data_IF_424973027059
#
_entry.id   IF_424973027059
#
_cell.length_a   1.000
_cell.length_b   1.000
_cell.length_c   1.000
_cell.angle_alpha   90.00
_cell.angle_beta   90.00
_cell.angle_gamma   90.00
#
_symmetry.space_group_name_H-M   'P 1'
#
loop_
_entity.id
_entity.type
_entity.pdbx_description
1 polymer ?
#
# COMPACT_ATOMS: atom_id res chain seq x y z
N UNK A 1 -4.31 25.43 8.50
CA UNK A 1 -5.60 24.89 8.86
C UNK A 1 -5.35 23.23 9.50
N UNK A 2 -5.83 22.96 10.83
CA UNK A 2 -6.02 21.72 11.27
C UNK A 2 -7.02 21.40 10.44
N UNK A 3 -6.46 20.09 9.73
CA UNK A 3 -7.00 18.70 9.49
C UNK A 3 -7.50 18.02 10.28
N UNK A 4 -8.94 17.72 10.78
CA UNK A 4 -9.79 17.06 11.64
C UNK A 4 -9.21 15.51 11.10
N UNK A 5 -8.67 14.75 12.08
CA UNK A 5 -7.90 13.14 11.76
C UNK A 5 -9.42 12.41 12.42
N UNK A 6 -10.08 11.85 11.72
CA UNK A 6 -11.17 10.90 12.13
C UNK A 6 -10.95 9.17 12.75
N UNK A 7 -10.58 9.21 13.73
CA UNK A 7 -10.36 7.51 14.29
C UNK A 7 -11.72 6.93 14.85
N UNK A 8 -11.63 5.36 14.30
CA UNK A 8 -13.07 4.52 14.32
C UNK A 8 -12.23 3.48 15.05
N UNK A 9 -12.98 2.94 16.06
CA UNK A 9 -12.77 1.43 16.48
C UNK A 9 -12.40 0.58 15.35
N UNK A 10 -11.86 -0.52 15.75
CA UNK A 10 -11.60 -1.89 15.28
C UNK A 10 -12.92 -1.63 14.31
N UNK A 11 -12.22 -2.07 12.80
CA UNK A 11 -13.78 -2.44 11.77
C UNK A 11 -13.14 -3.69 11.24
N UNK A 12 -14.14 -4.79 11.56
CA UNK A 12 -14.07 -5.95 10.75
C UNK A 12 -13.77 -6.15 9.14
N UNK A 13 -14.31 -5.29 8.66
CA UNK A 13 -14.10 -4.41 7.19
C UNK A 13 -13.19 -4.87 6.71
N UNK A 14 -12.05 -4.13 7.44
CA UNK A 14 -10.56 -4.21 7.07
C UNK A 14 -9.98 -5.11 6.39
N UNK A 15 -10.15 -6.10 7.49
CA UNK A 15 -9.34 -7.16 6.60
C UNK A 15 -10.44 -7.67 4.81
N UNK A 16 -11.44 -8.12 4.92
CA UNK A 16 -11.97 -8.08 3.44
C UNK A 16 -12.02 -7.10 2.98
N UNK A 17 -11.84 -5.75 2.67
CA UNK A 17 -11.31 -4.60 2.07
C UNK A 17 -9.69 -5.06 1.47
N UNK A 18 -8.75 -5.43 2.49
CA UNK A 18 -7.28 -5.90 2.49
C UNK A 18 -7.46 -7.14 1.08
N UNK A 19 -7.70 -8.08 1.44
CA UNK A 19 -8.27 -9.35 1.07
C UNK A 19 -8.48 -9.27 -0.87
N UNK A 20 -9.69 -8.09 -0.91
CA UNK A 20 -10.02 -7.30 -1.93
C UNK A 20 -8.92 -6.69 -2.77
N UNK A 21 -8.30 -6.20 -2.57
CA UNK A 21 -7.31 -5.38 -2.88
C UNK A 21 -5.93 -6.27 -2.99
N UNK A 22 -5.93 -6.41 -2.34
CA UNK A 22 -4.58 -7.82 -2.17
C UNK A 22 -4.86 -8.70 -3.62
N UNK A 23 -6.09 -9.30 -4.28
CA UNK A 23 -6.88 -10.35 -5.19
C UNK A 23 -6.10 -9.24 -6.54
N UNK A 24 -6.50 -8.19 -6.61
CA UNK A 24 -6.65 -6.73 -7.08
C UNK A 24 -5.15 -7.16 -7.74
N UNK A 25 -4.64 -6.42 -6.97
CA UNK A 25 -2.92 -5.71 -6.88
C UNK A 25 -2.42 -7.36 -7.40
N UNK A 26 -2.77 -8.61 -7.21
CA UNK A 26 -2.10 -9.91 -7.52
C UNK A 26 -2.60 -9.98 -9.40
N UNK A 27 -3.61 -9.92 -9.53
CA UNK A 27 -4.18 -10.68 -10.96
C UNK A 27 -3.38 -9.31 -11.56
N UNK A 28 -3.19 -7.62 -10.96
CA UNK A 28 -2.77 -7.04 -12.46
C UNK A 28 -0.97 -7.15 -12.04
N UNK A 29 -0.37 -7.63 -11.37
CA UNK A 29 1.07 -7.90 -11.16
C UNK A 29 1.80 -9.03 -12.10
N UNK A 30 0.68 -9.82 -12.04
CA UNK A 30 1.11 -11.02 -12.63
C UNK A 30 2.38 -11.80 -12.30
N UNK A 31 2.33 -11.73 -10.91
CA UNK A 31 3.72 -12.35 -10.63
C UNK A 31 4.97 -11.64 -10.27
N UNK A 32 4.80 -10.33 -10.63
CA UNK A 32 5.77 -9.43 -10.47
C UNK A 32 6.43 -9.02 -9.26
N UNK A 33 5.41 -9.73 -7.94
CA UNK A 33 5.59 -9.35 -6.86
C UNK A 33 5.52 -10.79 -5.70
N UNK A 34 7.03 -10.33 -4.75
CA UNK A 34 6.92 -11.71 -3.77
C UNK A 34 5.89 -11.54 -2.65
N UNK A 35 5.61 -10.70 -2.21
CA UNK A 35 4.37 -10.51 -0.91
C UNK A 35 3.55 -9.67 -1.17
N UNK A 36 2.36 -9.42 -0.50
CA UNK A 36 1.24 -7.96 -0.72
C UNK A 36 1.20 -8.17 0.93
N UNK A 37 1.43 -7.45 1.70
CA UNK A 37 1.20 -7.57 3.17
C UNK A 37 0.75 -6.19 3.33
N UNK A 38 -0.99 -6.43 4.90
CA UNK A 38 -1.58 -5.84 5.41
C UNK A 38 -0.37 -5.41 6.63
N UNK A 39 0.04 -3.81 6.61
CA UNK A 39 0.31 -3.27 7.51
C UNK A 39 0.07 -2.03 8.03
N UNK A 40 0.34 -1.35 8.85
CA UNK A 40 -0.37 -0.68 9.85
C UNK A 40 -1.25 -0.48 10.76
N UNK A 41 -2.21 0.27 11.19
CA UNK A 41 -2.76 0.23 12.50
C UNK A 41 -4.32 -0.42 12.32
N UNK A 42 -4.57 -0.43 11.25
CA UNK A 42 -5.75 -1.49 10.88
C UNK A 42 -5.86 -2.90 10.35
N UNK A 43 -3.85 -3.18 10.39
CA UNK A 43 -3.91 -4.66 10.26
C UNK A 43 -3.99 -5.47 11.80
N UNK A 44 -4.28 -4.20 12.87
CA UNK A 44 -3.92 -4.64 14.23
C UNK A 44 -5.68 -5.16 14.63
N UNK A 45 -6.37 -5.99 15.03
CA UNK A 45 -7.26 -6.75 15.60
C UNK A 45 -7.32 -6.26 16.74
N UNK A 46 -8.82 -4.96 17.25
CA UNK A 46 -9.28 -4.65 18.38
C UNK A 46 -8.52 -3.25 18.16
N UNK A 47 -7.57 -2.53 17.27
CA UNK A 47 -6.96 -1.21 17.35
C UNK A 47 -7.80 -0.01 16.66
N UNK A 48 -8.21 0.73 17.89
CA UNK A 48 -8.88 1.87 17.32
C UNK A 48 -7.76 2.72 16.08
N UNK A 49 -8.17 3.40 15.17
CA UNK A 49 -7.31 3.49 13.63
C UNK A 49 -8.02 4.60 12.57
N UNK A 50 -7.07 5.25 11.67
CA UNK A 50 -7.45 6.29 11.24
C UNK A 50 -8.32 4.93 10.11
N UNK A 51 -9.38 5.13 9.29
CA UNK A 51 -9.66 3.80 8.10
C UNK A 51 -8.75 3.96 7.25
N UNK A 52 -8.17 3.99 7.00
CA UNK A 52 -6.76 4.26 5.73
C UNK A 52 -6.07 2.32 5.98
N UNK A 53 -6.22 2.02 4.56
CA UNK A 53 -4.96 0.82 4.30
C UNK A 53 -4.25 0.82 4.35
N UNK A 54 -3.07 0.47 4.90
CA UNK A 54 -1.59 0.02 4.46
C UNK A 54 -1.09 -1.07 4.05
N UNK A 55 -0.40 -0.62 2.89
CA UNK A 55 -0.19 -1.79 2.07
C UNK A 55 1.08 -1.90 1.73
N UNK A 56 1.60 -2.97 2.00
CA UNK A 56 3.72 -2.97 1.31
C UNK A 56 3.12 -4.46 0.22
N UNK A 57 3.65 -4.16 -0.91
CA UNK A 57 4.23 -4.66 -1.70
C UNK A 57 5.74 -4.68 -2.18
N UNK A 58 6.33 -6.32 -1.48
CA UNK A 58 7.48 -6.43 -1.31
C UNK A 58 7.69 -7.09 -3.00
N UNK A 59 8.86 -6.63 -3.60
CA UNK A 59 9.51 -6.19 -5.32
C UNK A 59 10.80 -7.11 -4.60
N UNK A 60 11.21 -8.63 -5.68
CA UNK A 60 12.51 -8.64 -5.90
C UNK A 60 14.13 -7.81 -6.47
N UNK A 61 13.69 -7.01 -7.19
CA UNK A 61 14.59 -6.02 -7.73
C UNK A 61 14.14 -4.36 -7.52
N UNK A 62 14.58 -3.75 -7.19
CA UNK A 62 14.05 -2.03 -7.87
C UNK A 62 14.09 -1.71 -8.89
N UNK A 63 14.97 -2.38 -9.83
CA UNK A 63 14.55 -2.17 -11.92
C UNK A 63 13.00 -2.37 -11.93
N UNK A 64 12.42 -2.94 -11.45
CA UNK A 64 10.93 -3.30 -11.95
C UNK A 64 10.08 -2.23 -11.45
N UNK A 65 10.16 -1.32 -10.32
CA UNK A 65 9.87 -0.25 -9.96
C UNK A 65 8.43 0.68 -11.01
N UNK A 66 9.56 1.09 -11.93
CA UNK A 66 8.52 1.64 -12.63
C UNK A 66 7.36 0.41 -13.52
N UNK A 67 7.94 -0.48 -13.67
CA UNK A 67 6.91 -1.58 -14.50
C UNK A 67 5.70 -1.55 -13.36
N UNK A 68 6.06 -1.43 -12.13
CA UNK A 68 5.01 -1.64 -10.99
C UNK A 68 4.19 -0.45 -11.08
N UNK A 69 4.49 0.92 -10.78
CA UNK A 69 4.18 2.12 -10.82
C UNK A 69 3.05 2.04 -11.62
N UNK A 70 3.80 1.49 -13.48
CA UNK A 70 3.06 1.50 -14.55
C UNK A 70 1.31 0.81 -14.13
N UNK A 71 1.78 -0.62 -13.53
CA UNK A 71 0.77 -1.51 -13.55
C UNK A 71 -0.54 -1.12 -12.71
N UNK A 72 0.22 -0.07 -11.43
CA UNK A 72 -1.18 0.30 -10.67
C UNK A 72 -1.68 1.68 -11.02
N UNK A 73 -0.80 2.38 -12.30
CA UNK A 73 -1.77 3.95 -12.58
C UNK A 73 -2.79 3.08 -13.26
N UNK A 74 -2.66 1.90 -13.70
CA UNK A 74 -3.60 1.13 -14.95
C UNK A 74 -4.84 0.60 -14.57
N UNK A 75 -4.93 0.27 -12.65
CA UNK A 75 -6.05 0.57 -11.75
C UNK A 75 -6.88 1.58 -11.16
N UNK A 76 -5.55 2.70 -11.61
CA UNK A 76 -6.81 4.02 -10.74
C UNK A 76 -5.90 4.47 -9.61
N UNK A 77 -4.69 3.79 -9.00
CA UNK A 77 -3.35 4.22 -8.03
C UNK A 77 -2.39 5.54 -8.98
N UNK A 78 -1.62 6.56 -8.50
CA UNK A 78 -0.44 7.08 -8.80
C UNK A 78 0.54 7.13 -7.67
N UNK A 79 1.51 7.24 -8.51
CA UNK A 79 2.98 7.25 -7.64
C UNK A 79 3.03 8.64 -6.96
N UNK A 80 3.32 9.08 -5.69
CA UNK A 80 4.10 10.81 -5.13
C UNK A 80 5.09 10.37 -4.56
N UNK A 81 5.92 11.11 -5.60
CA UNK A 81 7.37 11.25 -5.31
C UNK A 81 7.86 12.36 -4.12
N UNK A 82 7.00 13.11 -3.89
CA UNK A 82 7.27 14.39 -3.60
C UNK A 82 6.97 14.66 -1.97
N UNK A 83 6.31 13.33 -1.38
CA UNK A 83 5.41 14.33 0.25
C UNK A 83 6.12 13.30 1.47
N UNK A 84 7.35 11.92 1.57
CA UNK A 84 7.42 11.27 2.28
C UNK A 84 8.62 11.33 2.07
N UNK A 85 9.72 10.92 3.27
CA UNK A 85 10.89 10.02 3.11
C UNK A 85 11.89 9.34 2.27
N UNK A 86 11.55 9.71 0.99
CA UNK A 86 11.87 8.53 -0.36
C UNK A 86 13.21 8.45 -0.10
N UNK A 87 13.50 6.98 0.48
CA UNK A 87 14.51 6.04 0.83
C UNK A 87 14.54 4.97 -0.55
N UNK A 88 15.50 5.43 -1.83
CA UNK A 88 15.12 4.68 -2.55
C UNK A 88 14.96 3.16 -1.82
N UNK A 89 13.62 2.47 -2.52
CA UNK A 89 13.13 1.37 -1.86
C UNK A 89 11.89 1.69 -0.64
N UNK A 90 11.54 2.60 -0.90
CA UNK A 90 9.91 3.04 0.18
C UNK A 90 9.54 3.95 -0.46
N UNK A 91 8.50 3.73 -1.29
CA UNK A 91 8.20 4.49 -2.78
C UNK A 91 6.63 3.91 -2.16
N UNK A 92 5.72 5.26 -2.75
CA UNK A 92 4.20 5.68 -2.16
C UNK A 92 3.38 5.49 -3.31
N UNK A 93 2.57 5.01 -3.07
CA UNK A 93 1.77 4.98 -4.72
C UNK A 93 0.46 4.59 -3.49
N UNK A 94 -0.49 6.15 -4.29
CA UNK A 94 -2.08 6.30 -3.65
C UNK A 94 -3.24 5.97 -4.69
N UNK A 95 -4.76 6.29 -4.57
CA UNK A 95 -5.45 5.88 -5.01
C UNK A 95 -6.95 7.33 -4.48
N UNK A 96 -6.54 8.39 -5.24
CA UNK A 96 -8.10 9.45 -4.92
C UNK A 96 -7.73 9.98 -3.11
N UNK A 97 -8.79 10.77 -2.75
CA UNK A 97 -8.25 11.25 -0.96
C UNK A 97 -8.11 10.18 -0.14
N UNK A 98 -8.92 8.95 -0.75
CA UNK A 98 -8.68 8.01 0.26
C UNK A 98 -7.48 7.07 0.05
N UNK A 99 -6.59 7.50 1.28
CA UNK A 99 -5.13 7.08 1.28
C UNK A 99 -4.85 5.48 1.40
N UNK A 100 -4.55 4.53 0.23
CA UNK A 100 -4.15 3.18 0.84
C UNK A 100 -2.20 3.70 -0.04
N UNK A 101 -1.70 3.27 1.35
CA UNK A 101 -0.03 3.94 1.74
C UNK A 101 0.49 2.43 0.90
N UNK A 102 1.35 1.97 -0.11
CA UNK A 102 1.96 1.29 -1.09
C UNK A 102 3.18 1.60 -0.21
N UNK A 103 4.13 0.79 0.43
CA UNK A 103 5.15 0.63 0.74
C UNK A 103 5.91 -0.16 -0.39
N UNK A 104 7.14 -0.13 -1.28
CA UNK A 104 7.60 -1.45 -1.88
C UNK A 104 8.77 -1.14 -1.17
N UNK A 105 8.88 -2.01 -0.46
CA UNK A 105 9.91 -2.74 0.42
C UNK A 105 10.92 -3.66 -0.80
N UNK A 106 11.98 -3.39 -0.59
CA UNK A 106 13.10 -4.22 -1.19
C UNK A 106 13.64 -5.70 -0.19
N UNK A 107 13.99 -6.91 -0.49
CA UNK A 107 14.21 -8.13 0.57
C UNK A 107 15.29 -7.82 -0.16
N UNK A 108 16.41 -7.22 0.96
CA UNK A 108 17.99 -7.21 1.31
C UNK A 108 17.90 -8.81 1.58
N UNK A 109 18.77 -9.18 -0.01
CA UNK A 109 19.49 -10.56 -0.08
C UNK A 109 20.53 -11.30 1.30
N UNK A 110 21.04 -11.56 1.93
CA UNK A 110 21.20 -11.92 3.65
C UNK A 110 22.46 -12.09 3.06
#
# INVERSE_FOLDING_TARGET
>A
MKQRITIEEYNIKWESEFNKLQTLINDVMEGSTLSIEHVGSTSIKGLAAKPVLDIDIVIEDYEIFPKVVTKLEAIGYYHQAERTLSFRGMEKVQIGWNIICMCVIKKVKS
#
